data_IF_093426088434
#
_entry.id   IF_093426088434
#
_cell.length_a   1.000
_cell.length_b   1.000
_cell.length_c   1.000
_cell.angle_alpha   90.00
_cell.angle_beta   90.00
_cell.angle_gamma   90.00
#
_symmetry.space_group_name_H-M   'P 1'
#
loop_
_entity.id
_entity.type
_entity.pdbx_description
1 polymer ?
2 non-polymer ?
3 water ?
#
# COMPACT_ATOMS: atom_id res chain seq x y z
N UNK A 5 -20.18 -18.99 7.86
CA UNK A 5 -20.50 -18.23 6.62
C UNK A 5 -19.51 -17.07 6.43
N UNK A 6 -19.31 -16.25 7.47
CA UNK A 6 -18.39 -15.12 7.41
C UNK A 6 -16.93 -15.57 7.47
N UNK A 7 -16.06 -14.85 6.76
CA UNK A 7 -14.64 -15.18 6.70
C UNK A 7 -13.85 -14.43 7.76
N UNK A 8 -14.48 -13.45 8.42
CA UNK A 8 -13.84 -12.70 9.50
C UNK A 8 -13.48 -13.62 10.68
N UNK A 9 -12.19 -13.63 11.02
CA UNK A 9 -11.65 -14.31 12.18
C UNK A 9 -11.79 -13.38 13.39
N UNK A 10 -12.62 -13.78 14.34
CA UNK A 10 -12.89 -12.99 15.54
C UNK A 10 -11.61 -12.69 16.31
N UNK A 11 -10.60 -13.56 16.27
CA UNK A 11 -9.41 -13.31 17.07
C UNK A 11 -8.56 -12.22 16.41
N UNK A 12 -8.44 -12.25 15.08
CA UNK A 12 -7.74 -11.20 14.38
C UNK A 12 -8.54 -9.91 14.46
N UNK A 13 -9.86 -10.01 14.31
CA UNK A 13 -10.76 -8.87 14.43
C UNK A 13 -10.51 -8.13 15.74
N UNK A 14 -10.47 -8.87 16.86
CA UNK A 14 -10.32 -8.32 18.20
C UNK A 14 -8.96 -7.65 18.36
N UNK A 15 -7.92 -8.33 17.88
CA UNK A 15 -6.55 -7.85 17.89
C UNK A 15 -6.42 -6.54 17.11
N UNK A 16 -7.03 -6.49 15.92
CA UNK A 16 -7.04 -5.30 15.07
C UNK A 16 -7.74 -4.12 15.76
N UNK A 17 -8.93 -4.37 16.37
CA UNK A 17 -9.65 -3.36 17.14
C UNK A 17 -8.78 -2.75 18.24
N UNK A 18 -8.23 -3.58 19.13
CA UNK A 18 -7.52 -3.12 20.32
C UNK A 18 -6.35 -2.22 19.94
N UNK A 19 -5.55 -2.70 18.96
CA UNK A 19 -4.31 -2.06 18.53
C UNK A 19 -4.62 -0.78 17.75
N UNK A 20 -5.70 -0.79 16.96
CA UNK A 20 -6.08 0.40 16.23
C UNK A 20 -6.34 1.53 17.22
N UNK A 21 -7.13 1.24 18.27
CA UNK A 21 -7.59 2.23 19.22
C UNK A 21 -6.45 2.70 20.13
N UNK A 22 -5.55 1.78 20.46
CA UNK A 22 -4.39 2.11 21.24
C UNK A 22 -3.55 3.14 20.45
N UNK A 23 -3.44 3.00 19.13
CA UNK A 23 -2.65 3.93 18.33
C UNK A 23 -3.37 5.29 18.15
N UNK A 24 -4.68 5.26 17.86
CA UNK A 24 -5.50 6.44 17.63
C UNK A 24 -5.52 7.33 18.88
N UNK A 25 -5.75 6.72 20.04
CA UNK A 25 -5.70 7.45 21.30
C UNK A 25 -4.28 7.99 21.48
N UNK A 26 -3.28 7.11 21.36
CA UNK A 26 -1.92 7.50 21.70
C UNK A 26 -1.49 8.67 20.85
N UNK A 27 -1.89 8.67 19.56
CA UNK A 27 -1.43 9.70 18.65
C UNK A 27 -2.42 10.86 18.58
N UNK A 28 -3.52 10.80 19.36
CA UNK A 28 -4.55 11.83 19.36
C UNK A 28 -5.01 12.08 17.91
N UNK A 29 -5.42 11.00 17.23
CA UNK A 29 -5.78 11.07 15.83
C UNK A 29 -7.31 11.15 15.67
N UNK A 30 -7.77 11.62 14.51
CA UNK A 30 -9.20 11.82 14.28
C UNK A 30 -9.90 10.46 14.10
N UNK A 31 -9.30 9.56 13.28
CA UNK A 31 -9.97 8.35 12.83
C UNK A 31 -8.92 7.38 12.29
N UNK A 32 -9.34 6.14 12.01
CA UNK A 32 -8.43 5.16 11.46
C UNK A 32 -9.13 3.88 11.06
N UNK A 33 -8.38 3.01 10.38
CA UNK A 33 -8.91 1.81 9.77
C UNK A 33 -7.83 0.73 9.78
N UNK A 34 -8.23 -0.55 9.88
CA UNK A 34 -7.35 -1.68 9.59
C UNK A 34 -8.12 -2.68 8.74
N UNK A 35 -7.48 -3.16 7.65
CA UNK A 35 -7.99 -4.30 6.91
C UNK A 35 -6.94 -5.41 6.95
N UNK A 36 -7.42 -6.67 6.98
CA UNK A 36 -6.57 -7.85 6.87
C UNK A 36 -7.17 -8.77 5.84
N UNK A 37 -6.47 -8.96 4.73
CA UNK A 37 -6.95 -9.84 3.67
C UNK A 37 -6.20 -11.16 3.71
N UNK A 38 -6.88 -12.21 3.28
CA UNK A 38 -6.19 -13.42 2.87
C UNK A 38 -5.42 -13.12 1.58
N UNK A 39 -4.11 -13.38 1.58
CA UNK A 39 -3.24 -12.91 0.52
C UNK A 39 -3.34 -13.78 -0.73
N UNK A 40 -4.03 -14.93 -0.62
CA UNK A 40 -4.18 -15.80 -1.77
C UNK A 40 -5.66 -15.97 -2.14
N UNK A 41 -6.61 -15.58 -1.29
CA UNK A 41 -8.02 -15.76 -1.64
C UNK A 41 -8.77 -14.43 -1.82
N UNK A 42 -8.31 -13.36 -1.16
CA UNK A 42 -9.07 -12.12 -1.08
C UNK A 42 -10.18 -12.12 -0.01
N UNK A 43 -10.30 -13.20 0.77
CA UNK A 43 -11.22 -13.20 1.89
C UNK A 43 -10.80 -12.12 2.90
N UNK A 44 -11.79 -11.39 3.43
CA UNK A 44 -11.51 -10.41 4.47
C UNK A 44 -11.49 -11.17 5.78
N UNK A 45 -10.35 -11.11 6.48
CA UNK A 45 -10.17 -11.77 7.77
C UNK A 45 -10.41 -10.78 8.91
N UNK A 46 -10.20 -9.50 8.62
CA UNK A 46 -10.53 -8.47 9.58
C UNK A 46 -10.72 -7.13 8.88
N UNK A 47 -11.58 -6.31 9.48
CA UNK A 47 -11.87 -4.99 9.00
C UNK A 47 -12.45 -4.16 10.13
N UNK A 48 -11.70 -3.16 10.57
CA UNK A 48 -12.15 -2.34 11.69
C UNK A 48 -11.93 -0.85 11.39
N UNK A 49 -12.86 -0.07 11.92
CA UNK A 49 -12.86 1.37 11.82
C UNK A 49 -13.10 1.92 13.22
N UNK A 50 -12.45 3.05 13.52
CA UNK A 50 -12.86 3.86 14.65
C UNK A 50 -14.38 4.08 14.50
N UNK A 51 -15.14 4.33 15.60
CA UNK A 51 -16.61 4.45 15.49
C UNK A 51 -17.08 5.52 14.52
N UNK A 52 -18.21 5.21 13.85
CA UNK A 52 -18.70 5.96 12.72
C UNK A 52 -18.96 5.02 11.54
N UNK A 53 -18.94 5.58 10.33
CA UNK A 53 -19.19 4.83 9.11
C UNK A 53 -18.01 3.88 8.81
N UNK A 54 -18.28 2.90 7.94
CA UNK A 54 -17.31 1.91 7.47
C UNK A 54 -16.33 2.57 6.47
N UNK A 55 -15.38 3.34 7.02
CA UNK A 55 -14.42 4.16 6.26
C UNK A 55 -13.59 3.35 5.28
N UNK A 56 -13.25 2.12 5.68
CA UNK A 56 -12.50 1.17 4.87
C UNK A 56 -13.06 1.03 3.46
N UNK A 57 -14.39 1.07 3.32
CA UNK A 57 -15.02 0.89 2.02
C UNK A 57 -15.55 2.24 1.52
N UNK A 58 -16.06 3.09 2.42
CA UNK A 58 -16.79 4.29 2.01
C UNK A 58 -15.84 5.43 1.73
N UNK A 59 -14.68 5.50 2.38
CA UNK A 59 -13.83 6.67 2.21
C UNK A 59 -12.71 6.36 1.22
N UNK A 60 -12.36 7.37 0.44
CA UNK A 60 -11.22 7.30 -0.45
C UNK A 60 -10.18 8.34 -0.02
N UNK A 61 -8.93 7.91 -0.09
CA UNK A 61 -7.79 8.74 0.22
C UNK A 61 -6.85 8.69 -0.98
N UNK A 62 -5.89 9.62 -1.01
CA UNK A 62 -4.79 9.55 -1.95
C UNK A 62 -3.78 8.57 -1.39
N UNK A 63 -3.37 7.53 -2.15
CA UNK A 63 -2.51 6.50 -1.60
C UNK A 63 -1.12 7.03 -1.18
N UNK A 64 -0.62 8.06 -1.85
CA UNK A 64 0.75 8.48 -1.62
C UNK A 64 1.72 7.34 -1.96
N UNK A 65 2.65 7.09 -1.04
CA UNK A 65 3.82 6.28 -1.38
C UNK A 65 3.51 4.80 -1.42
N UNK A 66 2.36 4.37 -0.85
CA UNK A 66 2.00 2.94 -0.87
C UNK A 66 1.50 2.53 -2.26
N UNK A 67 1.45 3.48 -3.20
CA UNK A 67 1.20 3.26 -4.62
C UNK A 67 2.46 2.79 -5.36
N UNK A 68 3.65 3.21 -4.90
CA UNK A 68 4.86 3.19 -5.71
C UNK A 68 5.23 1.77 -6.13
N UNK A 69 4.96 0.71 -5.35
CA UNK A 69 5.31 -0.65 -5.78
C UNK A 69 4.74 -1.00 -7.15
N UNK A 70 3.64 -0.33 -7.54
CA UNK A 70 2.90 -0.65 -8.74
C UNK A 70 3.57 -0.13 -10.01
N UNK A 71 3.94 1.17 -10.16
CA UNK A 71 4.73 1.60 -11.32
C UNK A 71 6.02 0.80 -11.42
N UNK A 72 6.61 0.52 -10.25
CA UNK A 72 7.84 -0.24 -10.18
C UNK A 72 7.63 -1.62 -10.82
N UNK A 73 6.58 -2.33 -10.37
CA UNK A 73 6.19 -3.61 -10.97
C UNK A 73 6.02 -3.49 -12.47
N UNK A 74 5.37 -2.41 -12.90
CA UNK A 74 5.04 -2.19 -14.31
C UNK A 74 6.33 -2.10 -15.12
N UNK A 75 7.25 -1.24 -14.69
CA UNK A 75 8.56 -1.11 -15.29
C UNK A 75 9.20 -2.49 -15.49
N UNK A 76 9.27 -3.26 -14.41
CA UNK A 76 10.00 -4.52 -14.41
C UNK A 76 9.31 -5.53 -15.32
N UNK A 77 7.96 -5.57 -15.27
CA UNK A 77 7.17 -6.51 -16.04
C UNK A 77 7.39 -6.31 -17.54
N UNK A 78 7.49 -5.04 -17.98
CA UNK A 78 7.66 -4.67 -19.38
C UNK A 78 8.94 -5.24 -20.00
N UNK A 79 10.00 -5.42 -19.21
CA UNK A 79 11.30 -5.78 -19.76
C UNK A 79 12.22 -4.57 -19.92
N UNK A 80 11.69 -3.36 -19.65
CA UNK A 80 12.43 -2.13 -19.91
C UNK A 80 13.31 -1.71 -18.74
N UNK A 81 12.96 -2.17 -17.53
CA UNK A 81 13.79 -1.90 -16.38
C UNK A 81 14.21 -3.23 -15.76
N UNK A 82 15.45 -3.22 -15.26
CA UNK A 82 16.00 -4.28 -14.43
C UNK A 82 16.15 -3.75 -13.01
N UNK A 83 16.12 -4.66 -12.03
CA UNK A 83 16.11 -4.33 -10.60
C UNK A 83 17.36 -3.58 -10.15
N UNK A 84 18.45 -3.66 -10.96
CA UNK A 84 19.76 -3.10 -10.66
C UNK A 84 19.97 -1.74 -11.35
N UNK A 85 19.04 -1.31 -12.22
CA UNK A 85 19.22 -0.09 -12.98
C UNK A 85 19.18 1.12 -12.03
N UNK A 86 19.98 2.14 -12.40
CA UNK A 86 20.16 3.33 -11.59
C UNK A 86 19.47 4.49 -12.29
N UNK A 87 18.90 5.42 -11.51
CA UNK A 87 18.19 6.54 -12.09
C UNK A 87 18.64 7.82 -11.41
N UNK A 88 18.52 8.91 -12.16
CA UNK A 88 18.79 10.24 -11.67
C UNK A 88 17.57 10.63 -10.84
N UNK A 89 17.80 11.00 -9.57
CA UNK A 89 16.76 11.23 -8.58
C UNK A 89 16.85 12.65 -8.03
N UNK A 90 17.46 13.57 -8.78
CA UNK A 90 17.50 14.97 -8.42
C UNK A 90 16.11 15.59 -8.62
N UNK A 91 15.81 16.72 -7.95
CA UNK A 91 14.60 17.48 -8.26
C UNK A 91 14.62 17.93 -9.72
N UNK A 92 13.47 17.86 -10.38
CA UNK A 92 13.33 18.33 -11.75
C UNK A 92 11.94 18.95 -11.89
N UNK A 93 11.73 19.69 -12.96
CA UNK A 93 10.53 20.48 -13.15
C UNK A 93 9.70 19.89 -14.28
N UNK A 94 8.37 19.93 -14.15
CA UNK A 94 7.51 19.70 -15.30
C UNK A 94 6.61 20.92 -15.47
N UNK A 95 6.97 21.77 -16.44
CA UNK A 95 6.38 23.09 -16.54
C UNK A 95 6.74 23.89 -15.30
N UNK A 96 5.77 24.57 -14.62
CA UNK A 96 6.07 25.28 -13.37
C UNK A 96 6.54 24.35 -12.24
N UNK A 97 5.73 23.33 -11.91
CA UNK A 97 5.84 22.55 -10.68
C UNK A 97 7.11 21.69 -10.65
N UNK A 98 7.47 21.25 -9.44
CA UNK A 98 8.71 20.54 -9.18
C UNK A 98 8.41 19.21 -8.49
N UNK A 99 9.10 18.16 -8.93
CA UNK A 99 9.01 16.84 -8.31
C UNK A 99 10.31 16.56 -7.53
N UNK A 100 10.17 16.14 -6.26
CA UNK A 100 11.33 15.93 -5.40
C UNK A 100 11.01 14.96 -4.27
N UNK A 101 12.09 14.45 -3.65
CA UNK A 101 12.04 13.58 -2.48
C UNK A 101 12.30 14.47 -1.27
N UNK A 102 11.99 13.97 -0.06
CA UNK A 102 12.27 14.70 1.18
C UNK A 102 13.76 14.63 1.54
N UNK A 103 14.40 13.49 1.28
CA UNK A 103 15.85 13.40 1.30
C UNK A 103 16.36 13.22 -0.14
N UNK A 104 17.29 14.09 -0.52
CA UNK A 104 17.85 14.13 -1.87
C UNK A 104 18.98 13.11 -2.01
N UNK A 105 18.85 12.22 -3.01
CA UNK A 105 19.99 11.49 -3.52
C UNK A 105 20.13 11.78 -5.02
N UNK A 106 21.36 11.80 -5.58
CA UNK A 106 21.54 12.08 -7.01
C UNK A 106 21.15 10.88 -7.87
N UNK A 107 21.40 9.68 -7.38
CA UNK A 107 20.90 8.49 -8.04
C UNK A 107 20.47 7.48 -6.99
N UNK A 108 19.52 6.61 -7.37
CA UNK A 108 19.15 5.43 -6.61
C UNK A 108 18.86 4.33 -7.62
N UNK A 109 19.27 3.09 -7.33
CA UNK A 109 18.83 1.97 -8.14
C UNK A 109 17.36 1.71 -7.80
N UNK A 110 16.74 0.70 -8.41
CA UNK A 110 15.33 0.48 -8.14
C UNK A 110 15.12 0.12 -6.66
N UNK A 111 16.11 -0.53 -6.06
CA UNK A 111 15.95 -1.03 -4.71
C UNK A 111 15.99 0.15 -3.75
N UNK A 112 16.93 1.08 -4.01
CA UNK A 112 16.97 2.38 -3.34
C UNK A 112 15.65 3.14 -3.41
N UNK A 113 15.04 3.20 -4.59
CA UNK A 113 13.78 3.89 -4.80
C UNK A 113 12.70 3.38 -3.85
N UNK A 114 12.59 2.05 -3.73
CA UNK A 114 11.62 1.41 -2.84
C UNK A 114 11.95 1.67 -1.37
N UNK A 115 13.22 1.47 -0.98
CA UNK A 115 13.58 1.41 0.41
C UNK A 115 13.43 2.82 0.98
N UNK A 116 13.79 3.85 0.20
CA UNK A 116 13.80 5.24 0.66
C UNK A 116 12.50 5.95 0.33
N UNK A 117 11.75 5.43 -0.67
CA UNK A 117 10.50 6.02 -1.11
C UNK A 117 10.78 7.31 -1.88
N UNK A 118 11.39 7.17 -3.07
CA UNK A 118 11.73 8.29 -3.92
C UNK A 118 10.62 8.61 -4.92
N UNK A 119 9.91 9.72 -4.66
CA UNK A 119 8.97 10.31 -5.61
C UNK A 119 9.61 10.44 -7.00
N UNK A 120 10.78 11.06 -7.08
CA UNK A 120 11.42 11.34 -8.35
C UNK A 120 11.66 10.03 -9.09
N UNK A 121 12.28 9.06 -8.39
CA UNK A 121 12.64 7.79 -8.98
C UNK A 121 11.42 7.03 -9.51
N UNK A 122 10.34 7.05 -8.73
CA UNK A 122 9.12 6.39 -9.19
C UNK A 122 8.61 7.06 -10.46
N UNK A 123 8.64 8.39 -10.50
CA UNK A 123 8.14 9.14 -11.64
C UNK A 123 9.06 8.97 -12.84
N UNK A 124 10.35 8.70 -12.65
CA UNK A 124 11.22 8.39 -13.78
C UNK A 124 10.84 7.03 -14.38
N UNK A 125 10.43 6.06 -13.54
CA UNK A 125 9.98 4.76 -14.01
C UNK A 125 8.63 4.86 -14.72
N UNK A 126 7.75 5.72 -14.20
CA UNK A 126 6.46 5.98 -14.82
C UNK A 126 6.62 6.57 -16.22
N UNK A 127 7.60 7.48 -16.36
CA UNK A 127 7.75 8.33 -17.54
C UNK A 127 8.10 7.53 -18.80
N UNK A 128 8.40 6.24 -18.68
CA UNK A 128 8.74 5.46 -19.86
C UNK A 128 7.48 4.91 -20.52
N UNK A 129 6.28 5.19 -19.97
CA UNK A 129 5.04 4.68 -20.54
C UNK A 129 4.13 5.81 -20.97
N UNK A 130 3.25 5.49 -21.93
CA UNK A 130 2.24 6.42 -22.40
C UNK A 130 1.21 6.58 -21.29
N UNK A 131 0.52 7.75 -21.26
CA UNK A 131 -0.64 7.95 -20.39
C UNK A 131 -1.67 6.83 -20.41
N UNK A 132 -1.91 6.27 -21.60
CA UNK A 132 -2.85 5.18 -21.77
C UNK A 132 -2.35 3.94 -21.04
N UNK A 133 -1.07 3.61 -21.21
CA UNK A 133 -0.51 2.43 -20.56
C UNK A 133 -0.56 2.54 -19.02
N UNK A 134 -0.32 3.73 -18.46
CA UNK A 134 -0.37 3.87 -17.00
C UNK A 134 -1.83 3.79 -16.54
N UNK A 135 -2.74 4.49 -17.24
CA UNK A 135 -4.16 4.43 -16.92
C UNK A 135 -4.64 2.99 -16.93
N UNK A 136 -4.43 2.29 -18.05
CA UNK A 136 -4.84 0.90 -18.19
C UNK A 136 -4.29 0.07 -17.03
N UNK A 137 -3.07 0.38 -16.58
CA UNK A 137 -2.45 -0.42 -15.54
C UNK A 137 -3.14 -0.15 -14.20
N UNK A 138 -3.45 1.12 -13.91
CA UNK A 138 -4.09 1.46 -12.65
C UNK A 138 -5.52 0.94 -12.65
N UNK A 139 -6.20 0.99 -13.79
CA UNK A 139 -7.57 0.47 -13.90
C UNK A 139 -7.59 -1.04 -13.66
N UNK A 140 -6.65 -1.76 -14.30
CA UNK A 140 -6.54 -3.20 -14.10
C UNK A 140 -6.23 -3.51 -12.63
N UNK A 141 -5.63 -2.59 -11.87
CA UNK A 141 -5.44 -2.77 -10.44
C UNK A 141 -6.72 -2.50 -9.65
N UNK A 142 -7.73 -1.91 -10.29
CA UNK A 142 -9.01 -1.68 -9.65
C UNK A 142 -9.20 -0.24 -9.16
N UNK A 143 -8.19 0.62 -9.40
CA UNK A 143 -8.34 2.05 -9.17
C UNK A 143 -9.51 2.56 -10.01
N UNK A 144 -10.43 3.26 -9.35
CA UNK A 144 -11.62 3.79 -9.99
C UNK A 144 -12.67 2.72 -10.27
N UNK A 145 -12.47 1.51 -9.75
CA UNK A 145 -13.33 0.41 -10.15
C UNK A 145 -14.13 -0.08 -8.93
N UNK A 146 -15.43 -0.35 -9.17
CA UNK A 146 -16.28 -1.01 -8.20
C UNK A 146 -15.81 -2.46 -7.99
N UNK A 147 -15.73 -2.89 -6.73
CA UNK A 147 -15.31 -4.23 -6.35
C UNK A 147 -16.48 -5.22 -6.19
N UNK A 148 -17.66 -4.70 -5.79
CA UNK A 148 -18.82 -5.53 -5.46
C UNK A 148 -18.46 -6.56 -4.38
N UNK A 149 -17.85 -6.01 -3.30
CA UNK A 149 -17.49 -6.74 -2.11
C UNK A 149 -18.73 -7.30 -1.43
N UNK A 150 -19.86 -6.59 -1.62
CA UNK A 150 -21.10 -6.87 -0.92
C UNK A 150 -21.38 -5.87 0.21
N UNK A 151 -20.48 -4.91 0.43
CA UNK A 151 -20.71 -3.82 1.38
C UNK A 151 -21.46 -2.67 0.72
N UNK A 152 -22.45 -2.04 1.42
CA UNK A 152 -23.03 -0.79 0.95
C UNK A 152 -22.13 0.44 1.17
N UNK A 153 -22.35 1.48 0.37
CA UNK A 153 -21.52 2.68 0.38
C UNK A 153 -20.12 2.47 -0.22
N UNK A 154 -19.97 1.49 -1.12
CA UNK A 154 -18.67 1.11 -1.64
C UNK A 154 -18.19 2.22 -2.56
N UNK A 155 -17.03 2.80 -2.21
CA UNK A 155 -16.38 3.80 -3.04
C UNK A 155 -15.66 3.11 -4.19
N UNK A 156 -15.81 3.69 -5.39
CA UNK A 156 -15.14 3.27 -6.60
C UNK A 156 -13.71 3.81 -6.67
N UNK A 157 -13.44 4.85 -5.88
CA UNK A 157 -12.23 5.65 -6.07
C UNK A 157 -12.40 6.65 -7.20
N UNK A 158 -11.29 7.27 -7.60
CA UNK A 158 -11.28 8.25 -8.69
C UNK A 158 -10.02 7.99 -9.51
N UNK A 159 -10.24 7.85 -10.82
CA UNK A 159 -9.19 7.72 -11.81
C UNK A 159 -9.61 8.52 -13.05
N UNK A 160 -9.23 9.80 -13.04
CA UNK A 160 -9.38 10.70 -14.18
C UNK A 160 -8.85 10.07 -15.45
N UNK A 161 -9.55 10.29 -16.56
CA UNK A 161 -9.24 9.62 -17.81
C UNK A 161 -7.96 10.20 -18.43
N UNK A 162 -7.15 9.33 -19.05
CA UNK A 162 -5.82 9.68 -19.55
C UNK A 162 -5.86 10.73 -20.66
N UNK A 163 -6.98 10.80 -21.39
CA UNK A 163 -7.17 11.84 -22.40
C UNK A 163 -7.20 13.22 -21.75
N UNK A 164 -7.47 13.30 -20.44
CA UNK A 164 -7.57 14.60 -19.80
C UNK A 164 -6.25 15.04 -19.17
N UNK A 165 -5.26 14.14 -19.01
CA UNK A 165 -4.12 14.39 -18.12
C UNK A 165 -3.18 15.49 -18.65
N UNK A 166 -2.92 16.50 -17.80
CA UNK A 166 -1.73 17.35 -17.91
C UNK A 166 -0.49 16.48 -17.65
N UNK A 167 0.71 16.77 -18.24
CA UNK A 167 1.89 15.91 -18.01
C UNK A 167 2.30 15.64 -16.56
N UNK A 168 2.14 16.64 -15.68
CA UNK A 168 2.50 16.51 -14.27
C UNK A 168 1.68 15.41 -13.59
N UNK A 169 0.46 15.17 -14.07
CA UNK A 169 -0.47 14.24 -13.45
C UNK A 169 0.04 12.80 -13.56
N UNK A 170 0.58 12.43 -14.72
CA UNK A 170 1.15 11.10 -14.91
C UNK A 170 2.19 10.88 -13.81
N UNK A 171 3.04 11.88 -13.61
CA UNK A 171 4.14 11.75 -12.68
C UNK A 171 3.60 11.67 -11.25
N UNK A 172 2.71 12.59 -10.85
CA UNK A 172 2.27 12.66 -9.46
C UNK A 172 1.47 11.41 -9.11
N UNK A 173 0.66 10.91 -10.04
CA UNK A 173 -0.07 9.67 -9.78
C UNK A 173 0.88 8.50 -9.53
N UNK A 174 2.09 8.55 -10.09
CA UNK A 174 2.98 7.40 -9.99
C UNK A 174 3.48 7.25 -8.55
N UNK A 175 3.51 8.38 -7.81
CA UNK A 175 3.86 8.37 -6.40
C UNK A 175 2.67 8.81 -5.55
N UNK A 176 1.46 8.67 -6.08
CA UNK A 176 0.28 8.49 -5.26
C UNK A 176 -0.69 9.67 -5.15
N UNK A 177 -0.56 10.74 -5.95
CA UNK A 177 -1.45 11.89 -5.80
C UNK A 177 -2.17 12.19 -7.11
N UNK A 178 -3.41 12.70 -6.98
CA UNK A 178 -4.30 12.96 -8.11
C UNK A 178 -5.13 11.73 -8.47
N UNK A 179 -5.15 10.74 -7.58
CA UNK A 179 -6.00 9.57 -7.74
C UNK A 179 -6.36 9.06 -6.34
N UNK A 180 -7.51 8.35 -6.23
CA UNK A 180 -8.11 8.01 -4.94
C UNK A 180 -8.65 6.56 -4.88
N UNK A 181 -8.45 5.98 -3.68
CA UNK A 181 -8.69 4.57 -3.35
C UNK A 181 -9.26 4.43 -1.95
N UNK A 182 -10.23 3.52 -1.77
CA UNK A 182 -10.57 3.07 -0.44
C UNK A 182 -9.40 2.25 0.10
N UNK A 183 -9.25 2.16 1.43
CA UNK A 183 -8.20 1.32 1.96
C UNK A 183 -8.39 -0.10 1.45
N UNK A 184 -9.63 -0.55 1.34
CA UNK A 184 -9.97 -1.87 0.82
C UNK A 184 -9.57 -2.08 -0.64
N UNK A 185 -9.78 -1.11 -1.54
CA UNK A 185 -9.26 -1.20 -2.91
C UNK A 185 -7.72 -1.29 -2.91
N UNK A 186 -7.09 -0.61 -1.94
CA UNK A 186 -5.64 -0.56 -1.86
C UNK A 186 -5.06 -1.90 -1.38
N UNK A 187 -5.68 -2.49 -0.36
CA UNK A 187 -5.33 -3.82 0.09
C UNK A 187 -5.55 -4.82 -1.04
N UNK A 188 -6.70 -4.72 -1.72
CA UNK A 188 -7.01 -5.64 -2.79
C UNK A 188 -5.91 -5.62 -3.86
N UNK A 189 -5.54 -4.42 -4.31
CA UNK A 189 -4.55 -4.24 -5.37
C UNK A 189 -3.24 -4.99 -5.04
N UNK A 190 -2.87 -5.04 -3.77
CA UNK A 190 -1.68 -5.74 -3.32
C UNK A 190 -1.76 -7.26 -3.52
N UNK A 191 -2.94 -7.82 -3.90
CA UNK A 191 -3.03 -9.25 -4.18
C UNK A 191 -2.31 -9.59 -5.47
N UNK A 192 -2.15 -8.60 -6.34
CA UNK A 192 -1.30 -8.68 -7.51
C UNK A 192 0.12 -9.03 -7.09
N UNK A 193 0.58 -8.44 -6.00
CA UNK A 193 1.91 -8.71 -5.47
C UNK A 193 1.94 -10.08 -4.79
N UNK A 194 0.88 -10.40 -4.03
CA UNK A 194 0.85 -11.62 -3.23
C UNK A 194 0.34 -12.83 -4.03
N UNK A 195 -0.59 -12.67 -4.99
CA UNK A 195 -1.16 -13.82 -5.69
C UNK A 195 -0.55 -13.96 -7.08
N UNK A 196 0.79 -13.95 -7.15
CA UNK A 196 1.53 -14.26 -8.37
C UNK A 196 1.02 -13.42 -9.54
N UNK A 197 0.73 -12.13 -9.28
CA UNK A 197 0.44 -11.16 -10.31
C UNK A 197 -1.01 -11.14 -10.80
N UNK A 198 -1.91 -11.84 -10.09
CA UNK A 198 -3.32 -11.84 -10.42
C UNK A 198 -4.09 -11.07 -9.37
N UNK A 199 -4.83 -10.04 -9.80
CA UNK A 199 -5.76 -9.34 -8.92
C UNK A 199 -6.89 -10.27 -8.50
N UNK A 200 -7.16 -10.32 -7.18
CA UNK A 200 -8.20 -11.18 -6.63
C UNK A 200 -9.46 -10.37 -6.32
N UNK A 201 -10.67 -10.96 -6.42
CA UNK A 201 -11.87 -10.34 -5.85
C UNK A 201 -11.85 -10.38 -4.32
N UNK A 202 -12.58 -9.45 -3.68
CA UNK A 202 -12.64 -9.46 -2.23
C UNK A 202 -14.09 -9.73 -1.80
N UNK A 203 -14.20 -10.40 -0.64
CA UNK A 203 -15.45 -10.97 -0.20
C UNK A 203 -15.38 -11.20 1.30
N UNK A 204 -16.52 -11.09 1.99
CA UNK A 204 -16.52 -11.32 3.43
C UNK A 204 -17.20 -12.65 3.77
N UNK A 205 -17.51 -13.43 2.72
CA UNK A 205 -18.01 -14.79 2.90
C UNK A 205 -16.85 -15.79 2.75
N UNK A 206 -16.89 -16.87 3.54
CA UNK A 206 -16.07 -18.03 3.23
C UNK A 206 -16.43 -18.44 1.82
N UNK A 207 -15.45 -18.82 1.01
CA UNK A 207 -15.74 -19.16 -0.38
C UNK A 207 -15.60 -20.67 -0.58
N UNK A 208 -16.41 -21.19 -1.50
CA UNK A 208 -16.51 -22.62 -1.73
C UNK A 208 -15.80 -23.02 -3.00
N UNK A 209 -15.42 -22.06 -3.84
CA UNK A 209 -14.70 -22.34 -5.07
C UNK A 209 -13.51 -21.39 -5.13
N UNK A 210 -12.38 -21.87 -5.67
CA UNK A 210 -11.22 -21.03 -5.93
C UNK A 210 -11.62 -19.80 -6.74
N UNK A 211 -11.19 -18.58 -6.33
CA UNK A 211 -11.61 -17.35 -6.98
C UNK A 211 -10.65 -17.10 -8.13
N UNK A 212 -11.12 -16.47 -9.19
CA UNK A 212 -10.30 -16.33 -10.37
C UNK A 212 -9.82 -14.89 -10.54
N UNK A 213 -8.50 -14.73 -10.42
CA UNK A 213 -7.87 -13.44 -10.63
C UNK A 213 -7.76 -13.10 -12.11
N UNK A 214 -7.50 -11.82 -12.38
CA UNK A 214 -7.14 -11.34 -13.70
C UNK A 214 -5.62 -11.14 -13.69
N UNK A 215 -4.91 -11.65 -14.70
CA UNK A 215 -3.47 -11.48 -14.77
C UNK A 215 -3.11 -10.03 -15.10
N UNK A 216 -2.17 -9.47 -14.34
CA UNK A 216 -1.78 -8.07 -14.44
C UNK A 216 -0.28 -8.00 -14.66
N UNK A 217 0.49 -8.77 -13.87
CA UNK A 217 1.92 -8.94 -14.09
C UNK A 217 2.29 -10.41 -14.04
N UNK A 218 3.51 -10.73 -14.45
CA UNK A 218 4.01 -12.09 -14.40
C UNK A 218 4.24 -12.51 -12.96
N UNK A 219 4.14 -13.83 -12.74
CA UNK A 219 4.48 -14.44 -11.45
C UNK A 219 5.92 -14.05 -11.02
N UNK A 220 6.85 -14.08 -11.99
CA UNK A 220 8.26 -13.77 -11.76
C UNK A 220 8.44 -12.33 -11.29
N UNK A 221 7.60 -11.40 -11.77
CA UNK A 221 7.73 -10.00 -11.42
C UNK A 221 7.20 -9.71 -10.02
N UNK A 222 6.04 -10.27 -9.66
CA UNK A 222 5.55 -10.17 -8.30
C UNK A 222 6.64 -10.67 -7.31
N UNK A 223 7.26 -11.80 -7.64
CA UNK A 223 8.25 -12.41 -6.77
C UNK A 223 9.39 -11.43 -6.51
N UNK A 224 9.84 -10.76 -7.59
CA UNK A 224 10.94 -9.81 -7.55
C UNK A 224 10.57 -8.56 -6.75
N UNK A 225 9.35 -8.05 -6.97
CA UNK A 225 8.82 -6.92 -6.22
C UNK A 225 8.69 -7.24 -4.73
N UNK A 226 8.15 -8.40 -4.36
CA UNK A 226 8.05 -8.76 -2.95
C UNK A 226 9.44 -8.73 -2.30
N UNK A 227 10.47 -9.19 -3.00
CA UNK A 227 11.82 -9.21 -2.45
C UNK A 227 12.37 -7.79 -2.28
N UNK A 228 12.03 -6.89 -3.22
CA UNK A 228 12.49 -5.51 -3.14
C UNK A 228 11.89 -4.85 -1.91
N UNK A 229 10.67 -5.31 -1.58
CA UNK A 229 9.85 -4.67 -0.58
C UNK A 229 10.33 -5.09 0.83
N UNK A 230 11.13 -6.14 0.91
CA UNK A 230 11.69 -6.56 2.19
C UNK A 230 12.63 -5.47 2.72
N UNK A 231 13.26 -4.70 1.81
CA UNK A 231 14.19 -3.62 2.14
C UNK A 231 13.48 -2.52 2.96
N UNK A 232 12.17 -2.34 2.74
CA UNK A 232 11.42 -1.35 3.49
C UNK A 232 11.44 -1.65 4.99
N UNK A 233 11.51 -2.93 5.41
CA UNK A 233 11.36 -3.25 6.82
C UNK A 233 12.70 -3.55 7.50
N UNK A 234 13.82 -3.44 6.76
CA UNK A 234 15.16 -3.62 7.33
C UNK A 234 15.87 -2.27 7.40
N UNK A 235 17.01 -2.24 8.10
CA UNK A 235 17.81 -1.05 8.33
C UNK A 235 18.09 -0.31 7.02
N UNK A 236 17.95 1.02 7.05
CA UNK A 236 17.99 1.84 5.84
C UNK A 236 16.64 2.00 5.14
N UNK A 237 15.59 1.29 5.60
CA UNK A 237 14.28 1.38 4.98
C UNK A 237 13.30 2.14 5.86
N UNK A 238 12.32 2.80 5.25
CA UNK A 238 11.43 3.70 5.96
C UNK A 238 10.42 2.98 6.87
N UNK A 239 10.24 1.65 6.71
CA UNK A 239 9.27 0.90 7.51
C UNK A 239 9.89 -0.07 8.51
N UNK A 240 11.05 0.27 9.08
CA UNK A 240 11.77 -0.56 10.02
C UNK A 240 10.92 -0.84 11.27
N UNK A 241 10.07 0.13 11.67
CA UNK A 241 9.20 -0.03 12.83
C UNK A 241 8.18 -1.16 12.63
N UNK A 242 8.03 -1.60 11.37
CA UNK A 242 7.00 -2.55 11.01
C UNK A 242 7.51 -3.98 11.04
N UNK A 243 8.82 -4.16 11.28
CA UNK A 243 9.44 -5.48 11.25
C UNK A 243 8.73 -6.42 12.23
N UNK A 244 8.51 -7.69 11.84
CA UNK A 244 8.00 -8.70 12.75
C UNK A 244 9.08 -9.75 13.00
N UNK A 245 9.35 -9.96 14.30
CA UNK A 245 10.37 -10.91 14.76
C UNK A 245 9.99 -12.30 14.25
N UNK A 246 10.90 -12.94 13.49
CA UNK A 246 10.73 -14.32 13.05
C UNK A 246 10.47 -14.44 11.54
N UNK A 247 10.37 -13.31 10.84
CA UNK A 247 9.76 -13.27 9.52
C UNK A 247 10.34 -12.12 8.71
N UNK A 248 10.58 -12.33 7.41
CA UNK A 248 10.78 -11.20 6.51
C UNK A 248 9.41 -10.68 6.06
N UNK A 249 9.26 -9.35 6.07
CA UNK A 249 8.02 -8.68 5.72
C UNK A 249 8.26 -7.71 4.55
N UNK A 250 7.46 -7.88 3.49
CA UNK A 250 7.39 -6.91 2.41
C UNK A 250 6.34 -5.89 2.77
N UNK A 251 6.72 -4.61 2.78
CA UNK A 251 5.81 -3.55 3.21
C UNK A 251 6.11 -2.27 2.46
N UNK A 252 5.16 -1.33 2.55
CA UNK A 252 5.37 0.01 2.05
C UNK A 252 4.68 1.04 2.96
N UNK A 253 5.46 2.04 3.35
CA UNK A 253 4.98 3.21 4.07
C UNK A 253 4.47 4.30 3.11
N UNK A 254 3.60 5.16 3.65
CA UNK A 254 3.13 6.33 2.92
C UNK A 254 2.57 7.36 3.88
N UNK A 255 3.09 8.59 3.77
CA UNK A 255 2.60 9.75 4.52
C UNK A 255 2.15 10.79 3.51
N UNK A 256 0.89 11.22 3.61
CA UNK A 256 0.34 12.19 2.66
C UNK A 256 -0.15 13.43 3.40
N UNK A 257 0.15 14.59 2.81
CA UNK A 257 -0.47 15.85 3.18
C UNK A 257 -1.91 15.82 2.70
N UNK A 258 -2.80 16.59 3.35
CA UNK A 258 -4.21 16.58 3.02
C UNK A 258 -4.60 17.81 2.19
N UNK A 259 -5.69 17.64 1.42
CA UNK A 259 -6.24 18.65 0.53
C UNK A 259 -7.31 19.46 1.25
N UNK A 260 -7.04 20.76 1.44
CA UNK A 260 -7.95 21.73 2.04
C UNK A 260 -8.19 22.88 1.05
N UNK A 261 -9.34 22.81 0.35
CA UNK A 261 -9.66 23.72 -0.75
C UNK A 261 -8.71 23.48 -1.91
N UNK A 262 -8.30 22.22 -2.13
CA UNK A 262 -7.48 21.86 -3.28
C UNK A 262 -6.01 22.30 -3.18
N UNK A 263 -5.54 22.75 -2.01
CA UNK A 263 -4.10 22.97 -1.78
C UNK A 263 -3.62 22.13 -0.60
N UNK A 264 -2.39 21.63 -0.73
CA UNK A 264 -1.80 20.71 0.23
C UNK A 264 -1.27 21.52 1.42
N UNK A 265 -1.66 21.09 2.64
CA UNK A 265 -1.30 21.77 3.87
C UNK A 265 -0.26 20.93 4.65
N UNK A 266 0.65 21.62 5.36
CA UNK A 266 1.79 21.03 6.05
C UNK A 266 1.54 20.82 7.55
N UNK A 267 0.29 20.86 8.00
CA UNK A 267 -0.04 20.66 9.41
C UNK A 267 -1.10 19.58 9.56
N UNK A 268 -1.29 18.74 8.53
CA UNK A 268 -2.34 17.74 8.47
C UNK A 268 -1.93 16.58 7.57
N UNK A 269 -1.88 15.37 8.14
CA UNK A 269 -1.33 14.22 7.45
C UNK A 269 -2.23 12.98 7.56
N UNK A 270 -2.09 12.08 6.56
CA UNK A 270 -2.66 10.74 6.61
C UNK A 270 -1.50 9.75 6.58
N UNK A 271 -1.48 8.85 7.57
CA UNK A 271 -0.43 7.85 7.72
C UNK A 271 -0.95 6.49 7.25
N UNK A 272 -0.23 5.83 6.35
CA UNK A 272 -0.66 4.54 5.84
C UNK A 272 0.52 3.55 5.91
N UNK A 273 0.18 2.26 5.97
CA UNK A 273 1.17 1.21 6.07
C UNK A 273 0.54 -0.10 5.59
N UNK A 274 1.07 -0.66 4.51
CA UNK A 274 0.56 -1.92 3.98
C UNK A 274 1.71 -2.88 3.74
N UNK A 275 1.51 -4.12 4.15
CA UNK A 275 2.53 -5.14 4.05
C UNK A 275 1.94 -6.54 4.10
N UNK A 276 2.82 -7.52 3.91
CA UNK A 276 2.42 -8.91 3.74
C UNK A 276 3.56 -9.81 4.21
N UNK A 277 3.20 -11.00 4.68
CA UNK A 277 4.20 -11.95 5.17
C UNK A 277 3.66 -13.37 5.15
N UNK A 278 4.54 -14.40 5.18
CA UNK A 278 5.98 -14.22 4.93
C UNK A 278 6.28 -13.66 3.53
N UNK A 279 7.30 -12.80 3.43
CA UNK A 279 7.54 -12.02 2.22
C UNK A 279 7.64 -12.93 0.98
N UNK A 280 8.31 -14.06 1.11
CA UNK A 280 8.60 -14.93 -0.03
C UNK A 280 7.32 -15.63 -0.48
N UNK A 281 6.41 -15.97 0.45
CA UNK A 281 5.20 -16.69 0.06
C UNK A 281 4.07 -16.31 1.02
N UNK A 282 3.51 -15.09 0.88
CA UNK A 282 2.62 -14.56 1.91
C UNK A 282 1.30 -15.32 2.08
N UNK A 283 0.82 -15.32 3.33
CA UNK A 283 -0.47 -15.86 3.71
C UNK A 283 -1.46 -14.74 3.94
N UNK A 284 -0.97 -13.52 4.21
CA UNK A 284 -1.81 -12.46 4.73
C UNK A 284 -1.30 -11.10 4.24
N UNK A 285 -2.24 -10.16 4.08
CA UNK A 285 -1.99 -8.73 3.84
C UNK A 285 -2.60 -7.95 4.99
N UNK A 286 -1.83 -6.98 5.52
CA UNK A 286 -2.33 -6.11 6.57
C UNK A 286 -2.18 -4.66 6.12
N UNK A 287 -3.27 -3.89 6.24
CA UNK A 287 -3.28 -2.50 5.81
C UNK A 287 -3.78 -1.63 6.95
N UNK A 288 -3.06 -0.55 7.23
CA UNK A 288 -3.44 0.39 8.28
C UNK A 288 -3.41 1.79 7.69
N UNK A 289 -4.43 2.59 8.03
CA UNK A 289 -4.37 4.03 7.82
C UNK A 289 -4.82 4.75 9.09
N UNK A 290 -4.15 5.86 9.40
CA UNK A 290 -4.58 6.71 10.47
C UNK A 290 -4.54 8.15 9.99
N UNK A 291 -5.65 8.83 10.27
CA UNK A 291 -5.94 10.16 9.77
C UNK A 291 -5.70 11.20 10.89
N UNK A 292 -4.87 12.19 10.53
CA UNK A 292 -4.65 13.42 11.29
C UNK A 292 -4.18 13.13 12.71
N UNK A 293 -3.05 12.40 12.88
CA UNK A 293 -2.43 12.22 14.19
C UNK A 293 -1.85 13.55 14.62
N UNK A 294 -1.91 13.85 15.92
CA UNK A 294 -1.56 15.16 16.42
C UNK A 294 -0.51 15.05 17.54
N UNK A 295 -0.26 13.85 18.04
CA UNK A 295 0.70 13.69 19.12
C UNK A 295 1.63 12.55 18.77
N UNK A 296 2.86 12.62 19.28
CA UNK A 296 3.79 11.50 19.24
C UNK A 296 4.06 11.09 17.79
N UNK A 297 4.29 12.11 16.92
CA UNK A 297 4.75 11.91 15.56
C UNK A 297 3.62 11.91 14.53
N UNK A 298 4.00 12.00 13.25
CA UNK A 298 3.03 12.00 12.18
C UNK A 298 3.45 11.12 10.98
N UNK A 299 4.63 10.49 11.04
CA UNK A 299 5.13 9.64 9.95
C UNK A 299 4.51 8.25 9.98
N UNK A 300 4.32 7.66 8.79
CA UNK A 300 3.85 6.30 8.66
C UNK A 300 4.60 5.42 9.65
N UNK A 301 5.92 5.50 9.58
CA UNK A 301 6.82 4.61 10.27
C UNK A 301 6.53 4.55 11.77
N UNK A 302 6.31 5.72 12.41
CA UNK A 302 6.17 5.79 13.86
C UNK A 302 4.70 5.68 14.27
N UNK A 303 3.78 6.16 13.44
CA UNK A 303 2.34 6.16 13.72
C UNK A 303 1.70 4.81 13.34
N UNK A 304 1.96 4.31 12.12
CA UNK A 304 1.25 3.11 11.66
C UNK A 304 2.14 1.86 11.68
N UNK A 305 3.47 1.97 11.69
CA UNK A 305 4.32 0.80 11.78
C UNK A 305 4.02 -0.10 12.99
N UNK A 306 4.05 0.42 14.24
CA UNK A 306 3.76 -0.39 15.44
C UNK A 306 2.44 -1.17 15.38
N UNK A 307 1.40 -0.53 14.81
CA UNK A 307 0.09 -1.13 14.68
C UNK A 307 0.21 -2.35 13.79
N UNK A 308 0.88 -2.15 12.65
CA UNK A 308 1.09 -3.18 11.64
C UNK A 308 1.90 -4.35 12.22
N UNK A 309 3.01 -4.03 12.87
CA UNK A 309 3.83 -5.01 13.59
C UNK A 309 2.97 -5.95 14.43
N UNK A 310 2.08 -5.39 15.25
CA UNK A 310 1.31 -6.17 16.20
C UNK A 310 0.20 -6.96 15.51
N UNK A 311 -0.45 -6.37 14.49
CA UNK A 311 -1.52 -7.08 13.80
C UNK A 311 -0.96 -8.20 12.92
N UNK A 312 0.20 -7.96 12.28
CA UNK A 312 0.78 -8.96 11.40
C UNK A 312 1.35 -10.10 12.28
N UNK A 313 2.16 -9.76 13.28
CA UNK A 313 2.76 -10.74 14.17
C UNK A 313 1.74 -11.60 14.91
N UNK A 314 0.61 -11.00 15.31
CA UNK A 314 -0.47 -11.74 15.95
C UNK A 314 -1.35 -12.54 14.98
N UNK A 315 -1.42 -12.13 13.71
CA UNK A 315 -2.19 -12.87 12.70
C UNK A 315 -1.44 -14.16 12.35
N UNK A 316 -0.15 -14.01 12.06
CA UNK A 316 0.69 -15.14 11.70
C UNK A 316 0.62 -16.19 12.81
N UNK A 317 0.67 -15.74 14.06
CA UNK A 317 0.54 -16.66 15.18
C UNK A 317 -0.84 -17.34 15.11
N UNK A 318 -1.91 -16.55 15.08
CA UNK A 318 -3.27 -17.05 15.21
C UNK A 318 -3.59 -18.05 14.09
N UNK A 319 -3.01 -17.87 12.90
CA UNK A 319 -3.34 -18.73 11.76
C UNK A 319 -2.44 -19.96 11.76
N UNK A 320 -1.60 -20.10 12.80
CA UNK A 320 -0.71 -21.24 12.91
C UNK A 320 0.39 -21.25 11.85
N UNK A 321 0.92 -20.05 11.56
CA UNK A 321 2.05 -19.85 10.66
C UNK A 321 3.31 -19.74 11.53
N UNK A 322 4.31 -20.58 11.25
CA UNK A 322 5.53 -20.64 12.03
C UNK A 322 6.54 -19.60 11.53
N UNK A 323 7.31 -18.97 12.45
CA UNK A 323 8.46 -18.15 12.08
C UNK A 323 9.44 -18.85 11.14
N UNK A 324 9.93 -18.12 10.12
CA UNK A 324 10.78 -18.68 9.09
C UNK A 324 12.26 -18.46 9.40
N UNK A 325 12.56 -17.57 10.35
CA UNK A 325 13.91 -17.40 10.87
C UNK A 325 13.84 -17.32 12.40
N UNK A 326 14.97 -17.52 13.15
CA UNK A 326 14.91 -17.48 14.61
C UNK A 326 14.61 -16.09 15.16
N UNK A 327 13.96 -16.10 16.32
CA UNK A 327 13.68 -14.91 17.09
C UNK A 327 14.98 -14.22 17.52
N UNK A 328 14.93 -12.88 17.67
CA UNK A 328 15.92 -12.11 18.38
C UNK A 328 15.25 -11.43 19.58
N UNK A 329 14.49 -12.20 20.36
CA UNK A 329 13.79 -11.74 21.55
C UNK A 329 13.52 -12.93 22.49
#
# INVERSE_FOLDING_TARGET
GSGGALSLDQRIQTLAYEELNKAVEYHQAKAGTVVVLDARTGEILALVNTPGRNRAVTDMIEPGSVMKPFPIAKALDSGKVDTTDTFNTLPYKIGPATVQDTHVYPTLDVRGIMQKSSNVGTSKLSAMFTPKEMYDFYHDLGVGVRMHSGFPGESAGVLRNWRKWRPIEQATMSFGYGLQLSLLQLARAYTVLTHDGELLPVSFEKQAVAPKGKRVIKASTAKKVRELMVSVTEAGGSGIAGAVDGFDVGAKTGTARKLVNGRYVDYKHVATFIGFAPAKNPRVIVAVTIDEPTANGYYSGVVTGPVFKQVMGGSLNILGVSPTKPLTNV
#
